data_IF_916715892231
#
_entry.id   IF_916715892231
#
_cell.length_a   1.000
_cell.length_b   1.000
_cell.length_c   1.000
_cell.angle_alpha   90.00
_cell.angle_beta   90.00
_cell.angle_gamma   90.00
#
_symmetry.space_group_name_H-M   'P 1'
#
loop_
_entity.id
_entity.type
_entity.pdbx_description
1 polymer ?
#
# COMPACT_ATOMS: atom_id res chain seq x y z
N UNK A 1 -11.84 1.70 -12.12
CA UNK A 1 -10.45 1.12 -12.79
C UNK A 1 -9.57 0.83 -11.42
N UNK A 2 -9.62 1.78 -10.06
CA UNK A 2 -9.09 0.86 -8.50
C UNK A 2 -9.01 -0.15 -8.71
N UNK A 3 -10.30 -0.78 -8.65
CA UNK A 3 -10.14 -2.58 -8.35
C UNK A 3 -9.84 -2.87 -9.34
N UNK A 4 -9.31 -2.62 -10.31
CA UNK A 4 -8.82 -3.90 -11.49
C UNK A 4 -7.05 -3.56 -11.00
N UNK A 5 -6.30 -1.98 -10.78
CA UNK A 5 -5.32 -2.07 -10.50
C UNK A 5 -5.21 -2.98 -9.34
N UNK A 6 -5.66 -2.63 -8.11
CA UNK A 6 -5.90 -3.60 -6.95
C UNK A 6 -5.72 -4.42 -6.90
N UNK A 7 -6.28 -5.57 -7.89
CA UNK A 7 -6.45 -6.75 -8.04
C UNK A 7 -5.10 -7.49 -9.62
N UNK A 8 -5.01 -6.57 -9.77
CA UNK A 8 -2.85 -6.86 -10.21
C UNK A 8 -1.93 -6.68 -9.55
N UNK A 9 -2.03 -5.59 -8.85
CA UNK A 9 -1.44 -5.53 -7.28
C UNK A 9 -1.30 -7.11 -6.45
N UNK A 10 -2.47 -7.18 -6.58
CA UNK A 10 -2.99 -8.62 -5.40
C UNK A 10 -2.70 -9.43 -6.00
N UNK A 11 -2.69 -10.15 -7.59
CA UNK A 11 -1.98 -11.08 -8.36
C UNK A 11 -0.62 -11.28 -8.49
N UNK A 12 -0.33 -10.37 -8.41
CA UNK A 12 1.01 -10.16 -9.66
C UNK A 12 2.00 -8.62 -8.88
N UNK A 13 2.37 -8.78 -7.30
CA UNK A 13 2.44 -8.15 -6.59
C UNK A 13 4.08 -7.98 -7.29
N UNK A 14 5.08 -8.43 -7.70
CA UNK A 14 6.41 -8.11 -8.12
C UNK A 14 6.74 -7.53 -9.55
N UNK A 15 5.48 -7.58 -10.25
CA UNK A 15 5.66 -6.34 -11.20
C UNK A 15 4.92 -4.85 -11.20
N UNK A 16 3.72 -5.10 -10.76
CA UNK A 16 2.76 -4.15 -10.31
C UNK A 16 2.31 -3.11 -8.92
N UNK A 17 3.80 -3.92 -8.09
CA UNK A 17 3.12 -3.15 -6.70
C UNK A 17 3.66 -1.68 -6.60
N UNK A 18 4.85 -1.50 -7.15
CA UNK A 18 5.08 -0.07 -6.82
C UNK A 18 4.71 1.51 -7.79
N UNK A 19 4.19 0.50 -8.72
CA UNK A 19 3.90 1.40 -9.72
C UNK A 19 2.06 1.51 -9.41
N UNK A 20 1.03 0.11 -9.08
CA UNK A 20 0.04 0.45 -8.57
C UNK A 20 -0.27 1.08 -7.77
N UNK A 21 0.77 1.30 -6.26
CA UNK A 21 0.32 2.04 -5.10
C UNK A 21 0.81 3.49 -5.90
N UNK A 22 1.90 3.93 -6.32
CA UNK A 22 1.90 5.23 -6.99
C UNK A 22 0.26 5.58 -7.62
N UNK A 23 -0.23 4.64 -8.72
CA UNK A 23 -1.28 5.28 -9.38
C UNK A 23 -2.90 5.33 -8.37
N UNK A 24 -2.71 4.32 -7.92
CA UNK A 24 -3.74 4.10 -6.70
C UNK A 24 -3.86 5.38 -5.60
N UNK A 25 -2.56 5.52 -5.17
CA UNK A 25 -2.76 6.88 -4.54
C UNK A 25 -2.80 8.66 -5.39
N UNK A 26 -2.40 8.20 -6.39
CA UNK A 26 -2.70 9.24 -7.26
C UNK A 26 -3.96 9.97 -7.41
N UNK A 27 -4.91 8.75 -7.88
CA UNK A 27 -6.38 8.48 -7.98
C UNK A 27 -6.91 8.89 -6.95
N UNK A 28 -6.69 8.17 -5.75
CA UNK A 28 -7.15 9.03 -3.95
C UNK A 28 -7.31 10.29 -4.17
N UNK A 29 -5.72 10.68 -4.06
CA UNK A 29 -5.85 12.33 -3.87
C UNK A 29 -6.86 13.11 -4.49
N UNK A 30 -6.60 12.77 -6.26
CA UNK A 30 -7.55 13.82 -7.19
C UNK A 30 -9.35 13.31 -6.96
N UNK A 31 -9.30 12.29 -7.15
CA UNK A 31 -10.93 11.49 -6.81
C UNK A 31 -11.54 11.65 -5.40
N UNK A 32 -11.05 11.55 -4.25
CA UNK A 32 -11.31 10.65 -3.23
C UNK A 32 -11.97 9.44 -3.38
N UNK A 33 -12.86 8.52 -2.52
CA UNK A 33 -13.39 7.55 -2.16
C UNK A 33 -13.54 6.24 -2.93
N UNK A 34 -12.32 6.24 -3.70
CA UNK A 34 -12.01 4.51 -4.40
C UNK A 34 -11.75 3.46 -3.57
N UNK A 35 -11.67 3.86 -2.30
CA UNK A 35 -11.38 2.51 -1.55
C UNK A 35 -12.89 1.85 -0.96
N UNK A 36 -13.36 0.73 -1.84
CA UNK A 36 -14.58 0.35 -1.47
C UNK A 36 -14.47 -1.11 -1.88
N UNK A 37 -15.34 -2.01 -1.16
CA UNK A 37 -15.39 -3.40 -1.59
C UNK A 37 -14.04 -4.17 -1.80
N UNK A 38 -14.02 -4.79 -3.11
CA UNK A 38 -13.11 -5.74 -3.25
C UNK A 38 -11.60 -4.64 -3.56
N UNK A 39 -11.78 -3.50 -3.36
CA UNK A 39 -9.98 -2.54 -3.75
C UNK A 39 -9.81 -2.74 -2.18
N UNK A 40 -10.46 -2.47 -1.50
CA UNK A 40 -10.13 -2.35 0.15
C UNK A 40 -9.27 -3.74 0.70
N UNK A 41 -9.99 -4.80 0.06
CA UNK A 41 -9.23 -5.99 0.70
C UNK A 41 -8.14 -6.74 -0.41
N UNK A 42 -8.24 -6.27 -1.59
CA UNK A 42 -7.04 -6.62 -2.59
C UNK A 42 -6.14 -5.72 -1.72
N UNK A 43 -6.06 -4.37 -1.55
CA UNK A 43 -4.66 -3.81 -1.00
C UNK A 43 -4.31 -4.13 0.34
N UNK A 44 -5.59 -4.43 1.52
CA UNK A 44 -4.74 -5.12 2.61
C UNK A 44 -4.27 -5.91 2.60
N UNK A 45 -4.35 -7.37 1.21
CA UNK A 45 -3.53 -8.72 1.15
C UNK A 45 -2.31 -8.02 0.93
N UNK A 46 -2.26 -7.46 -0.31
CA UNK A 46 -1.24 -7.32 -1.02
C UNK A 46 -0.07 -6.19 -0.07
N UNK A 47 -0.30 -5.52 0.62
CA UNK A 47 0.25 -4.63 1.33
C UNK A 47 1.31 -5.58 2.35
N UNK A 48 0.34 -6.86 3.07
CA UNK A 48 0.80 -7.11 3.69
C UNK A 48 2.04 -8.05 3.31
N UNK A 49 1.70 -8.78 2.18
CA UNK A 49 2.44 -10.10 1.12
C UNK A 49 3.43 -8.95 1.14
N UNK A 50 3.82 -7.83 0.51
CA UNK A 50 4.74 -7.16 -0.01
C UNK A 50 5.65 -6.60 1.42
N UNK A 51 5.01 -6.52 2.57
CA UNK A 51 5.79 -5.98 3.66
C UNK A 51 6.87 -7.21 4.10
N UNK A 52 6.07 -8.37 4.73
CA UNK A 52 6.64 -9.85 4.44
C UNK A 52 7.82 -10.02 3.85
N UNK A 53 7.57 -10.52 2.27
CA UNK A 53 8.27 -10.66 2.06
C UNK A 53 9.51 -9.33 1.40
N UNK A 54 9.56 -8.62 1.70
CA UNK A 54 10.57 -7.61 1.50
C UNK A 54 10.90 -7.07 2.99
N UNK A 55 11.10 -7.82 3.88
CA UNK A 55 11.26 -8.09 5.10
C UNK A 55 12.66 -7.13 5.62
N UNK A 56 13.56 -7.39 4.68
CA UNK A 56 14.91 -6.74 5.10
C UNK A 56 15.03 -5.74 3.78
N UNK A 57 14.35 -5.28 3.04
CA UNK A 57 14.94 -4.49 1.94
C UNK A 57 14.37 -3.28 2.27
N UNK A 58 15.30 -2.01 1.91
CA UNK A 58 14.49 -1.03 2.22
C UNK A 58 14.40 0.09 0.83
N UNK A 59 12.76 0.55 1.49
CA UNK A 59 11.72 1.14 0.40
C UNK A 59 12.18 2.25 -0.21
N UNK A 60 12.22 3.01 -1.51
CA UNK A 60 12.58 4.67 -1.78
C UNK A 60 11.16 5.50 -0.94
N UNK A 61 11.82 7.04 -0.27
CA UNK A 61 11.22 7.64 0.62
C UNK A 61 9.92 7.76 -0.25
N UNK A 62 9.64 7.45 -1.55
CA UNK A 62 8.31 8.28 -2.24
C UNK A 62 7.34 6.99 -2.45
N UNK A 63 7.80 5.57 -2.87
CA UNK A 63 7.02 4.97 -2.30
C UNK A 63 6.81 4.55 -0.84
N UNK A 64 7.31 4.63 0.31
CA UNK A 64 7.18 4.58 1.59
C UNK A 64 5.71 5.55 1.90
N UNK A 65 5.98 7.26 1.23
CA UNK A 65 4.91 7.96 1.55
C UNK A 65 3.82 7.61 1.05
N UNK A 66 3.81 6.92 -0.05
CA UNK A 66 2.61 6.93 -0.84
C UNK A 66 1.72 5.34 -0.05
N UNK A 67 2.88 4.64 0.16
CA UNK A 67 2.36 3.13 1.25
C UNK A 67 1.60 3.62 2.07
N UNK A 68 2.16 4.56 2.96
CA UNK A 68 1.72 4.76 4.17
C UNK A 68 0.20 6.34 4.39
N UNK A 69 0.46 6.69 3.29
CA UNK A 69 -0.80 7.39 2.88
C UNK A 69 -2.18 6.50 2.42
N UNK A 70 -1.97 5.21 1.80
CA UNK A 70 -2.90 4.48 1.61
C UNK A 70 -3.42 3.81 2.79
N UNK A 71 -1.95 3.31 3.62
CA UNK A 71 -2.54 2.62 4.82
C UNK A 71 -2.99 3.06 5.97
N UNK A 72 -3.09 4.60 6.38
CA UNK A 72 -3.68 5.87 6.72
C UNK A 72 -5.01 5.57 6.14
N UNK A 73 -5.56 5.81 5.15
CA UNK A 73 -6.87 5.91 4.26
C UNK A 73 -7.37 4.69 4.89
N UNK A 74 -7.06 3.25 4.41
CA UNK A 74 -7.57 2.27 5.04
C UNK A 74 -8.18 2.15 6.47
N UNK A 75 -7.16 2.57 7.47
CA UNK A 75 -7.63 2.59 8.58
C UNK A 75 -8.58 3.75 8.82
N UNK A 76 -8.83 4.92 8.17
CA UNK A 76 -10.07 5.55 8.25
C UNK A 76 -11.05 4.98 8.14
N UNK A 77 -10.90 3.62 7.30
CA UNK A 77 -12.33 2.62 6.56
C UNK A 77 -12.41 1.73 8.03
N UNK A 78 -11.92 1.50 8.92
CA UNK A 78 -11.69 0.51 9.80
C UNK A 78 -10.91 -0.46 9.76
N UNK A 79 -10.34 -0.69 8.62
CA UNK A 79 -9.38 -1.48 8.37
C UNK A 79 -8.20 -1.82 9.51
N UNK A 80 -8.45 -3.08 10.74
CA UNK A 80 -7.92 -3.16 11.92
C UNK A 80 -6.10 -4.38 10.92
N UNK A 81 -6.54 -4.80 10.14
CA UNK A 81 -5.43 -5.17 9.30
C UNK A 81 -4.57 -4.34 9.02
N UNK A 82 -4.69 -3.22 8.04
CA UNK A 82 -3.99 -1.90 7.51
C UNK A 82 -3.27 -1.72 8.55
N UNK A 83 -4.17 -1.23 10.32
CA UNK A 83 -3.73 -0.72 11.31
C UNK A 83 -2.08 -1.11 11.49
N UNK A 84 -2.69 -2.63 12.01
CA UNK A 84 -0.94 -3.17 11.84
C UNK A 84 -0.06 -3.42 10.88
N UNK A 85 -0.30 -3.51 9.93
CA UNK A 85 0.34 -3.23 8.52
C UNK A 85 1.00 -1.84 9.09
N UNK A 86 0.70 -0.67 8.85
CA UNK A 86 0.92 0.38 8.95
C UNK A 86 2.05 0.63 10.15
N UNK A 87 1.79 0.01 11.34
CA UNK A 87 2.75 0.10 12.97
C UNK A 87 3.79 -0.60 12.38
N UNK A 88 3.30 -1.83 11.93
CA UNK A 88 4.52 -2.36 11.34
C UNK A 88 5.69 -1.76 10.95
N UNK A 89 5.03 -1.05 9.23
CA UNK A 89 5.85 -0.39 8.33
C UNK A 89 6.59 0.89 9.43
N UNK A 90 6.15 1.86 9.84
CA UNK A 90 6.47 2.58 10.84
C UNK A 90 7.59 1.98 11.67
N UNK A 91 7.69 1.08 12.29
CA UNK A 91 8.33 0.11 13.02
C UNK A 91 9.84 -0.09 13.00
N UNK A 92 9.43 -0.62 11.72
CA UNK A 92 10.72 -1.16 10.80
C UNK A 92 11.67 -0.25 10.18
N UNK A 93 11.43 1.04 10.10
CA UNK A 93 12.18 1.51 9.45
C UNK A 93 13.31 1.63 8.19
N UNK A 94 12.05 1.07 7.85
CA UNK A 94 12.73 0.63 6.35
C UNK A 94 12.81 1.55 5.27
N UNK A 95 13.00 2.92 5.84
CA UNK A 95 13.28 3.48 4.14
C UNK A 95 14.51 4.05 4.23
N UNK A 96 14.79 3.81 2.76
CA UNK A 96 16.23 3.93 2.20
C UNK A 96 16.60 5.52 2.37
N UNK A 97 17.56 5.45 3.39
CA UNK A 97 18.51 6.52 3.54
C UNK A 97 19.65 6.44 2.72
N UNK A 98 19.14 6.97 1.21
CA UNK A 98 20.09 7.30 0.47
C UNK A 98 21.33 8.47 0.85
N UNK A 99 22.34 8.28 1.48
CA UNK A 99 23.44 8.96 1.04
C UNK A 99 23.93 9.11 0.24
#
# INVERSE_FOLDING_TARGET
>A
MAVYISSLIYHFPDGFFEDGILIISNILKTKGSILSGNTVFYLEIAFQKHLMKNNNMFISKDLYKNYLFLLDELVLKGSCRSYYVREYLIKSKKISQAH
#
